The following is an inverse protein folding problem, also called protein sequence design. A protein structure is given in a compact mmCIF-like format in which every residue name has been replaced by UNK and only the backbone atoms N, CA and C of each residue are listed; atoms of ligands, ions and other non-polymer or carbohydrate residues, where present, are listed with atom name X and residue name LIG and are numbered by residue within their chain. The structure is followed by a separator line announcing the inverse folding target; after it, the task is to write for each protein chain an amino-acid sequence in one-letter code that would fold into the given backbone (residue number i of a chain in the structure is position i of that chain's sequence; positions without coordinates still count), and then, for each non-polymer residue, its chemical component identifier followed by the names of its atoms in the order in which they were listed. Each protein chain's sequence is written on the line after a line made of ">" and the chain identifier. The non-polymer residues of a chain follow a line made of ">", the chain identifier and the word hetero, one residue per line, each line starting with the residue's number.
data_IF_961449899643
#
_entry.id   IF_961449899643
#
_cell.length_a   1.000
_cell.length_b   1.000
_cell.length_c   1.000
_cell.angle_alpha   90.00
_cell.angle_beta   90.00
_cell.angle_gamma   90.00
#
_symmetry.space_group_name_H-M   'P 1'
#
loop_
_entity.id
_entity.type
_entity.pdbx_description
1 polymer ?
#
# COMPACT_ATOMS: atom_id res chain seq x y z
N UNK A 1 -16.11 16.99 -15.10
CA UNK A 1 -14.60 16.65 -15.66
C UNK A 1 -13.24 17.38 -15.19
N UNK A 2 -13.29 18.44 -14.48
CA UNK A 2 -11.66 18.83 -13.77
C UNK A 2 -12.13 18.40 -12.38
N UNK A 3 -13.40 18.30 -11.62
CA UNK A 3 -13.60 17.58 -10.60
C UNK A 3 -12.98 16.04 -10.52
N UNK A 4 -13.40 15.41 -11.79
CA UNK A 4 -13.21 14.31 -11.23
C UNK A 4 -11.93 13.66 -11.50
N UNK A 5 -11.21 14.60 -12.78
CA UNK A 5 -9.17 14.19 -12.52
C UNK A 5 -8.83 14.81 -11.98
N UNK A 6 -9.24 15.43 -10.88
CA UNK A 6 -8.50 16.24 -9.54
C UNK A 6 -8.41 14.92 -8.44
N UNK A 7 -10.27 14.27 -8.38
CA UNK A 7 -10.15 13.19 -7.59
C UNK A 7 -9.68 12.06 -7.64
N UNK A 8 -9.19 11.49 -9.32
CA UNK A 8 -8.45 10.64 -9.29
C UNK A 8 -7.09 10.98 -9.11
N UNK A 9 -6.37 12.41 -9.68
CA UNK A 9 -5.13 12.70 -9.06
C UNK A 9 -4.96 12.75 -7.59
N UNK A 10 -5.86 12.97 -6.36
CA UNK A 10 -5.96 13.05 -5.37
C UNK A 10 -5.63 11.54 -4.57
N UNK A 11 -6.55 10.40 -5.44
CA UNK A 11 -6.30 9.19 -4.72
C UNK A 11 -4.21 8.61 -5.35
N UNK A 12 -4.57 8.99 -6.60
CA UNK A 12 -3.05 8.25 -7.36
C UNK A 12 -1.41 9.06 -6.32
N UNK A 13 -1.93 10.41 -6.08
CA UNK A 13 -0.64 11.35 -5.41
C UNK A 13 -0.83 10.77 -3.82
N UNK A 14 -1.84 10.45 -2.86
CA UNK A 14 -1.92 10.02 -1.57
C UNK A 14 -1.13 8.58 -1.64
N UNK A 15 -1.68 7.61 -2.99
CA UNK A 15 -1.08 5.62 -2.41
C UNK A 15 0.46 6.52 -2.88
N UNK A 16 0.88 7.22 -3.76
CA UNK A 16 2.15 7.46 -4.07
C UNK A 16 3.22 8.07 -3.40
N UNK A 17 2.29 8.78 -2.58
CA UNK A 17 3.42 9.74 -0.78
C UNK A 17 3.11 8.28 -0.40
N UNK A 18 2.32 7.50 -0.04
CA UNK A 18 2.60 6.62 0.84
C UNK A 18 3.48 5.27 0.34
N UNK A 19 3.49 5.00 -0.93
CA UNK A 19 4.17 3.98 -1.30
C UNK A 19 6.09 4.05 -1.16
N UNK A 20 5.86 5.67 -1.75
CA UNK A 20 7.52 6.37 -1.25
C UNK A 20 7.47 6.39 0.24
N UNK A 21 7.11 6.45 1.23
CA UNK A 21 7.52 6.44 2.91
C UNK A 21 6.91 4.79 3.09
N UNK A 22 6.64 4.01 2.45
CA UNK A 22 6.63 2.71 2.50
C UNK A 22 8.03 1.96 2.75
N UNK A 23 8.84 2.52 1.53
CA UNK A 23 10.23 2.02 1.54
C UNK A 23 11.19 2.36 2.74
N UNK A 24 10.75 2.66 3.72
CA UNK A 24 11.50 3.53 5.16
C UNK A 24 10.93 2.54 5.94
N UNK A 25 9.52 1.74 5.91
CA UNK A 25 9.29 0.40 6.77
C UNK A 25 9.23 -0.99 6.74
N UNK A 26 10.16 -1.44 5.69
CA UNK A 26 9.92 -2.71 5.17
C UNK A 26 9.14 -2.76 3.98
N UNK A 27 9.17 -4.33 4.00
CA UNK A 27 8.00 -4.71 2.55
C UNK A 27 6.88 -4.92 2.81
N UNK A 28 6.72 -5.64 4.24
CA UNK A 28 5.12 -6.29 5.14
C UNK A 28 4.58 -5.00 4.88
N UNK A 29 5.18 -4.97 6.36
CA UNK A 29 4.16 -3.54 7.44
C UNK A 29 3.86 -2.08 6.38
N UNK A 30 5.50 -1.62 5.49
CA UNK A 30 5.08 -0.44 5.11
C UNK A 30 4.33 -0.51 4.15
N UNK A 31 3.65 -1.73 4.00
CA UNK A 31 2.91 -1.50 2.73
C UNK A 31 1.46 -1.36 2.96
N UNK A 32 1.06 -1.68 4.63
CA UNK A 32 -0.24 -1.07 4.97
C UNK A 32 -0.08 0.55 4.83
N UNK A 33 0.76 1.60 4.46
CA UNK A 33 0.56 3.01 4.52
C UNK A 33 0.20 3.37 3.02
N UNK A 34 0.83 3.02 1.73
CA UNK A 34 -0.14 3.17 0.75
C UNK A 34 -1.53 2.36 0.55
N UNK A 35 -1.68 1.33 1.20
CA UNK A 35 -2.97 1.00 1.50
C UNK A 35 -4.25 1.92 2.10
N UNK A 36 -3.48 2.73 3.29
CA UNK A 36 -3.76 3.17 4.15
C UNK A 36 -4.71 4.56 3.38
N UNK A 37 -3.44 5.11 2.62
CA UNK A 37 -3.76 6.69 2.24
C UNK A 37 -4.55 6.75 1.10
N UNK A 38 -4.40 5.02 0.12
CA UNK A 38 -5.33 4.88 -0.87
C UNK A 38 -6.73 5.19 -0.52
N UNK A 39 -7.33 4.12 0.09
CA UNK A 39 -8.60 3.71 0.97
C UNK A 39 -8.70 5.30 1.26
N UNK A 40 -8.46 5.77 2.69
CA UNK A 40 -9.11 7.41 2.69
C UNK A 40 -9.11 7.63 1.97
N UNK A 41 -7.93 8.20 1.07
CA UNK A 41 -7.98 9.41 -0.16
C UNK A 41 -9.48 8.84 -1.48
N UNK A 42 -9.57 7.53 -1.58
CA UNK A 42 -10.97 7.58 -2.44
C UNK A 42 -12.18 7.50 -1.25
N UNK A 43 -12.51 7.26 0.08
CA UNK A 43 -13.56 7.91 0.46
C UNK A 43 -13.78 9.64 0.24
N UNK A 44 -12.45 10.07 0.61
CA UNK A 44 -12.97 11.80 0.75
C UNK A 44 -13.49 12.35 -0.71
N UNK A 45 -12.44 11.50 -2.13
CA UNK A 45 -12.89 11.77 -3.02
C UNK A 45 -14.20 11.24 -3.86
N UNK A 46 -14.46 9.85 -3.63
CA UNK A 46 -16.07 9.81 -3.89
C UNK A 46 -16.78 9.36 -2.90
N UNK A 47 -16.67 8.71 -1.63
CA UNK A 47 -17.35 8.65 -0.65
C UNK A 47 -18.27 10.39 -1.09
N UNK A 48 -20.31 9.62 -0.38
CA UNK A 48 -20.66 10.81 0.55
C UNK A 48 -20.48 11.03 1.52
N UNK A 49 -20.42 12.56 1.84
CA UNK A 49 -20.14 12.86 3.23
C UNK A 49 -20.51 12.51 4.44
N UNK A 50 -19.94 12.50 5.49
CA UNK A 50 -20.63 12.97 7.10
C UNK A 50 -20.20 11.71 7.78
N UNK A 51 -19.35 10.65 7.09
CA UNK A 51 -18.92 9.73 8.03
C UNK A 51 -17.67 8.99 7.93
N UNK A 52 -16.69 9.57 8.85
CA UNK A 52 -15.13 9.81 9.35
C UNK A 52 -14.65 7.91 9.44
N UNK A 53 -15.88 7.51 10.04
CA UNK A 53 -15.50 6.00 10.51
C UNK A 53 -15.18 4.79 8.69
N UNK A 54 -16.13 5.97 7.71
CA UNK A 54 -16.00 5.11 6.38
C UNK A 54 -14.22 5.48 6.18
N UNK A 55 -13.81 6.58 5.65
CA UNK A 55 -12.39 7.18 5.54
C UNK A 55 -11.56 5.46 5.97
N UNK A 56 -11.97 5.49 7.86
CA UNK A 56 -11.00 4.83 8.38
C UNK A 56 -11.01 3.56 7.88
N UNK A 57 -12.13 2.77 7.77
CA UNK A 57 -12.37 1.70 7.53
C UNK A 57 -12.37 1.45 6.12
N UNK A 58 -12.08 2.48 4.98
CA UNK A 58 -11.33 2.32 3.76
C UNK A 58 -10.26 2.09 3.57
N UNK A 59 -9.34 2.74 4.42
CA UNK A 59 -8.01 2.73 5.03
C UNK A 59 -7.55 1.40 5.87
N UNK A 60 -7.95 1.19 6.67
CA UNK A 60 -7.16 -0.35 6.89
C UNK A 60 -7.86 -1.32 6.01
N UNK A 61 -8.84 -1.31 5.52
CA UNK A 61 -9.25 -2.31 4.88
C UNK A 61 -8.15 -2.90 3.44
N UNK A 62 -7.85 -1.79 2.73
CA UNK A 62 -6.90 -1.27 1.77
C UNK A 62 -5.56 -1.53 2.24
N UNK A 63 -5.37 -0.99 3.42
CA UNK A 63 -4.04 -1.61 4.42
C UNK A 63 -3.89 -2.97 4.49
N UNK A 64 -4.32 -3.93 4.90
CA UNK A 64 -4.51 -5.15 4.91
C UNK A 64 -4.35 -5.59 3.41
N UNK A 65 -5.19 -5.16 2.52
CA UNK A 65 -4.99 -6.13 1.12
C UNK A 65 -3.98 -5.62 0.80
N UNK A 66 -3.64 -4.14 0.55
CA UNK A 66 -2.41 -4.30 -0.39
C UNK A 66 -1.12 -4.89 0.46
N UNK A 67 -1.41 -4.95 2.24
CA UNK A 67 -0.25 -5.45 2.67
C UNK A 67 0.54 -6.98 2.32
N UNK A 68 -0.59 -7.74 2.21
CA UNK A 68 -0.48 -8.94 1.79
C UNK A 68 0.36 -9.38 0.60
N UNK A 69 0.30 -8.40 -0.24
CA UNK A 69 1.31 -8.50 -1.29
C UNK A 69 2.98 -8.63 -0.74
N UNK A 70 3.22 -7.53 0.23
CA UNK A 70 4.71 -7.34 0.99
C UNK A 70 5.38 -8.27 1.55
N UNK A 71 5.07 -9.94 1.53
CA UNK A 71 5.55 -11.41 1.34
C UNK A 71 6.98 -11.26 0.04
N UNK A 72 5.87 -10.73 -1.04
CA UNK A 72 6.93 -10.82 -2.24
C UNK A 72 8.36 -10.14 -2.25
N UNK A 73 9.46 -10.00 -2.23
CA UNK A 73 10.19 -9.28 -2.48
C UNK A 73 10.64 -9.38 -3.73
N UNK A 74 10.64 -7.57 -4.39
CA UNK A 74 10.92 -7.09 -5.69
C UNK A 74 12.60 -6.19 -5.63
N UNK A 75 13.18 -6.44 -4.69
CA UNK A 75 14.51 -5.61 -4.87
C UNK A 75 15.56 -5.96 -5.85
N UNK A 76 15.48 -7.65 -6.11
CA UNK A 76 16.40 -8.54 -6.91
C UNK A 76 15.67 -8.22 -8.00
N UNK A 77 14.49 -7.67 -8.26
CA UNK A 77 13.75 -8.41 -9.91
C UNK A 77 14.40 -6.46 -10.17
N UNK A 78 14.10 -5.86 -9.60
CA UNK A 78 14.96 -4.08 -9.79
C UNK A 78 16.32 -4.33 -10.19
N UNK A 79 16.55 -5.08 -9.80
CA UNK A 79 18.20 -5.35 -9.95
C UNK A 79 18.74 -5.86 -11.12
N UNK A 80 17.77 -6.91 -11.84
CA UNK A 80 17.53 -7.56 -12.72
C UNK A 80 17.28 -6.36 -14.07
N UNK A 81 16.06 -5.53 -13.46
CA UNK A 81 15.31 -4.60 -14.25
C UNK A 81 16.37 -3.52 -15.14
N UNK A 82 17.16 -2.70 -14.21
CA UNK A 82 18.48 -2.20 -14.56
C UNK A 82 19.76 -2.77 -14.67
N UNK A 83 20.24 -4.25 -14.86
CA UNK A 83 21.01 -4.21 -14.81
C UNK A 83 22.16 -3.97 -14.12
N UNK A 84 22.23 -4.05 -12.93
CA UNK A 84 23.25 -3.85 -12.05
C UNK A 84 24.04 -4.98 -11.63
N UNK A 85 25.17 -4.31 -12.07
CA UNK A 85 26.90 -5.56 -12.00
C UNK A 85 26.46 -6.68 -10.65
N UNK A 86 26.73 -8.01 -10.79
CA UNK A 86 26.50 -8.49 -9.55
C UNK A 86 25.12 -9.36 -9.58
N UNK A 87 23.75 -8.43 -10.25
CA UNK A 87 23.11 -9.26 -10.18
C UNK A 87 22.15 -10.24 -10.93
N UNK A 88 23.33 -11.08 -11.56
CA UNK A 88 22.99 -12.50 -12.21
C UNK A 88 22.73 -12.17 -13.58
N UNK A 89 22.79 -13.43 -14.49
CA UNK A 89 22.98 -13.18 -15.94
C UNK A 89 21.30 -12.89 -16.54
N UNK A 90 20.15 -12.28 -15.91
CA UNK A 90 18.14 -11.86 -16.08
C UNK A 90 18.59 -10.82 -17.38
N UNK A 91 17.93 -10.42 -18.20
CA UNK A 91 17.98 -9.84 -19.21
C UNK A 91 16.88 -8.86 -18.50
N UNK A 92 17.20 -7.52 -18.71
CA UNK A 92 16.91 -5.96 -18.21
C UNK A 92 14.99 -6.39 -18.42
N UNK A 93 14.34 -7.19 -19.46
CA UNK A 93 13.22 -7.60 -20.39
C UNK A 93 12.83 -8.13 -19.18
N UNK A 94 13.72 -9.04 -18.73
CA UNK A 94 12.99 -10.39 -17.54
C UNK A 94 12.95 -9.88 -16.86
N UNK A 95 13.84 -8.56 -16.08
CA UNK A 95 13.18 -8.14 -14.79
C UNK A 95 12.23 -7.22 -14.85
N UNK A 96 11.59 -6.79 -15.73
CA UNK A 96 10.51 -5.84 -16.62
C UNK A 96 9.42 -6.62 -16.03
N UNK A 97 9.68 -7.95 -16.79
CA UNK A 97 8.45 -8.65 -16.98
C UNK A 97 8.22 -9.59 -15.57
N UNK A 98 8.70 -9.80 -14.45
CA UNK A 98 8.70 -10.38 -13.44
C UNK A 98 8.19 -8.97 -12.54
N UNK A 99 8.64 -8.09 -12.52
CA UNK A 99 8.14 -6.70 -12.24
C UNK A 99 6.64 -6.70 -12.24
N UNK A 100 6.40 -6.66 -13.32
CA UNK A 100 5.02 -6.50 -13.68
C UNK A 100 3.68 -7.31 -13.28
N UNK A 101 4.46 -8.70 -13.17
CA UNK A 101 3.75 -9.84 -12.80
C UNK A 101 3.84 -9.75 -10.91
N UNK A 102 4.47 -9.57 -10.53
CA UNK A 102 5.07 -9.44 -9.24
C UNK A 102 4.27 -7.63 -8.38
N UNK A 103 4.66 -6.85 -8.99
CA UNK A 103 3.43 -5.68 -8.60
C UNK A 103 2.29 -5.62 -9.15
N UNK A 104 1.84 -6.75 -10.39
CA UNK A 104 0.20 -6.97 -10.50
C UNK A 104 0.02 -7.95 -9.30
N UNK A 105 0.61 -8.62 -9.02
CA UNK A 105 -0.43 -9.51 -7.54
C UNK A 105 -0.15 -8.72 -6.52
N UNK A 106 0.34 -7.62 -6.22
CA UNK A 106 0.35 -6.53 -4.91
C UNK A 106 -1.19 -6.10 -5.45
N UNK A 107 -1.29 -5.47 -6.63
CA UNK A 107 -2.69 -4.32 -6.82
C UNK A 107 -3.25 -5.17 -7.08
N UNK A 108 -3.62 -6.51 -7.19
CA UNK A 108 -4.38 -7.89 -7.52
C UNK A 108 -5.19 -7.70 -6.34
N UNK A 109 -4.57 -8.20 -5.12
CA UNK A 109 -5.46 -8.43 -3.77
C UNK A 109 -5.84 -6.98 -3.22
N UNK A 110 -5.20 -5.97 -3.51
CA UNK A 110 -5.24 -3.91 -3.33
C UNK A 110 -6.79 -4.21 -3.82
N UNK A 111 -7.35 -4.28 -5.10
CA UNK A 111 -8.56 -4.61 -6.04
C UNK A 111 -9.46 -5.52 -5.51
N UNK A 112 -9.34 -6.53 -5.07
CA UNK A 112 -10.09 -7.08 -4.47
C UNK A 112 -10.64 -7.08 -3.76
N UNK A 113 -9.69 -6.07 -2.59
CA UNK A 113 -10.39 -5.57 -1.31
C UNK A 113 -11.23 -4.07 -1.86
N UNK A 114 -10.70 -3.50 -2.57
CA UNK A 114 -11.53 -2.14 -3.07
C UNK A 114 -12.91 -2.79 -3.78
N UNK A 115 -12.90 -4.03 -4.77
CA UNK A 115 -14.22 -4.56 -5.52
C UNK A 115 -15.15 -4.86 -4.03
N UNK A 116 -14.62 -5.65 -2.64
CA UNK A 116 -15.70 -6.02 -2.04
C UNK A 116 -16.24 -4.79 -1.25
N UNK A 117 -15.31 -3.45 -1.21
CA UNK A 117 -15.93 -2.17 -0.41
C UNK A 117 -16.94 -1.66 -1.34
N UNK A 118 -16.80 -1.35 -2.91
CA UNK A 118 -17.68 -1.02 -4.05
C UNK A 118 -18.93 -1.80 -4.60
N UNK A 119 -18.61 -3.17 -4.59
CA UNK A 119 -19.72 -3.93 -4.82
C UNK A 119 -21.33 -3.73 -4.25
N UNK A 120 -22.08 -3.81 -4.98
CA UNK A 120 -23.50 -4.03 -4.18
C UNK A 120 -23.73 -5.11 -3.60
N UNK A 121 -23.08 -6.08 -3.90
CA UNK A 121 -22.83 -7.73 -3.72
C UNK A 121 -22.65 -7.68 -1.97
N UNK A 122 -23.96 -8.46 -0.82
CA UNK A 122 -23.67 -8.64 0.37
C UNK A 122 -22.88 -10.13 0.32
N UNK A 123 -22.05 -10.20 0.52
CA UNK A 123 -21.04 -11.43 1.17
C UNK A 123 -21.47 -12.04 2.89
N UNK A 124 -21.73 -13.06 3.07
CA UNK A 124 -21.88 -13.63 4.21
C UNK A 124 -20.57 -14.04 4.82
N UNK A 125 -20.37 -14.49 6.19
CA UNK A 125 -19.11 -14.78 6.58
C UNK A 125 -18.99 -16.16 5.82
N UNK A 126 -20.10 -17.12 5.91
CA UNK A 126 -19.63 -18.46 4.76
C UNK A 126 -18.87 -18.33 3.44
N UNK A 127 -19.35 -17.20 2.19
CA UNK A 127 -18.88 -17.13 1.38
C UNK A 127 -17.59 -16.46 1.40
N UNK A 128 -17.28 -15.23 2.07
CA UNK A 128 -15.87 -15.08 2.27
C UNK A 128 -15.08 -16.25 2.68
N UNK A 129 -15.67 -17.38 4.05
CA UNK A 129 -14.60 -18.30 4.16
C UNK A 129 -14.38 -19.43 3.22
N UNK A 130 -15.51 -19.14 2.06
CA UNK A 130 -15.54 -20.40 0.97
C UNK A 130 -14.22 -19.57 0.03
N UNK A 131 -14.43 -18.65 0.16
CA UNK A 131 -13.15 -17.66 -0.98
C UNK A 131 -12.22 -17.84 -0.28
N UNK A 132 -11.69 -17.79 1.07
CA UNK A 132 -9.98 -17.68 1.56
C UNK A 132 -9.92 -19.48 1.40
N UNK A 133 -10.75 -20.50 1.62
CA UNK A 133 -10.61 -21.58 1.62
C UNK A 133 -9.88 -22.11 -0.26
N UNK A 134 -10.61 -21.61 -0.89
CA UNK A 134 -10.35 -21.66 -2.25
C UNK A 134 -9.25 -21.30 -2.98
N UNK A 135 -8.98 -19.52 -2.02
CA UNK A 135 -7.82 -18.95 -2.48
C UNK A 135 -6.45 -19.65 -2.02
N UNK A 136 -6.54 -20.39 -0.41
CA UNK A 136 -5.63 -20.99 -0.25
C UNK A 136 -5.19 -22.41 -0.53
N UNK A 137 -6.17 -23.04 -1.20
CA UNK A 137 -6.09 -24.21 -1.86
C UNK A 137 -4.67 -23.29 -3.57
N UNK A 138 -5.56 -22.61 -4.03
CA UNK A 138 -4.78 -22.08 -5.43
C UNK A 138 -3.42 -21.25 -4.78
N UNK A 139 -3.02 -21.20 -4.00
CA UNK A 139 -1.76 -21.07 -3.79
C UNK A 139 -1.05 -21.98 -3.35
N UNK A 140 -1.55 -23.08 -2.61
CA UNK A 140 -0.76 -24.21 -2.60
C UNK A 140 -0.35 -24.69 -3.90
N UNK A 141 -1.32 -24.96 -5.18
CA UNK A 141 -1.87 -25.41 -5.91
C UNK A 141 -0.78 -24.71 -6.99
N UNK A 142 -0.88 -23.30 -6.84
CA UNK A 142 0.43 -22.26 -7.45
C UNK A 142 2.10 -22.99 -7.28
N UNK A 143 1.74 -22.72 -6.10
CA UNK A 143 3.74 -23.23 -5.41
C UNK A 143 3.82 -24.35 -6.46
N UNK A 144 2.87 -25.14 -6.01
CA UNK A 144 3.25 -26.82 -5.82
C UNK A 144 3.29 -27.10 -7.85
N UNK A 145 2.51 -26.61 -8.39
CA UNK A 145 2.92 -26.89 -9.94
C UNK A 145 3.80 -25.51 -10.75
N UNK A 146 3.89 -24.50 -10.32
CA UNK A 146 4.98 -23.93 -10.55
C UNK A 146 6.24 -23.74 -10.63
N UNK A 147 6.41 -24.04 -9.13
CA UNK A 147 7.90 -23.86 -8.23
C UNK A 147 8.31 -25.65 -7.96
N UNK A 148 7.53 -26.70 -7.48
CA UNK A 148 7.35 -27.73 -7.58
C UNK A 148 8.13 -28.44 -8.66
N UNK A 149 7.27 -28.26 -9.41
CA UNK A 149 6.62 -29.04 -10.59
C UNK A 149 7.65 -28.60 -12.20
N UNK A 150 7.18 -27.62 -12.37
CA UNK A 150 8.17 -27.10 -13.15
C UNK A 150 9.47 -26.11 -12.81
N UNK A 151 10.32 -26.17 -11.92
CA UNK A 151 11.02 -25.75 -11.57
C UNK A 151 11.24 -24.01 -12.02
N UNK A 152 10.49 -23.52 -11.83
CA UNK A 152 10.06 -21.81 -12.16
C UNK A 152 10.48 -20.88 -10.99
N UNK A 153 12.18 -20.22 -10.77
CA UNK A 153 11.93 -19.40 -9.74
C UNK A 153 12.24 -17.93 -10.75
N UNK A 154 11.31 -17.30 -10.00
CA UNK A 154 11.67 -15.39 -9.88
C UNK A 154 12.94 -14.92 -9.70
N UNK A 155 13.28 -15.38 -8.49
CA UNK A 155 13.71 -14.72 -7.02
C UNK A 155 14.73 -15.30 -6.34
N UNK A 156 15.46 -16.62 -7.38
CA UNK A 156 16.79 -17.41 -6.78
C UNK A 156 17.94 -16.41 -5.74
N UNK A 157 17.87 -16.90 -4.79
CA UNK A 157 17.87 -17.78 -3.98
C UNK A 157 16.43 -17.64 -2.71
N UNK A 158 15.54 -16.47 -3.11
CA UNK A 158 14.70 -16.18 -2.20
C UNK A 158 13.32 -16.62 -2.53
N UNK A 159 12.16 -15.60 -1.82
CA UNK A 159 10.90 -16.50 -1.62
C UNK A 159 10.42 -16.51 -3.03
N UNK A 160 9.71 -18.03 -3.46
CA UNK A 160 8.77 -18.21 -4.68
C UNK A 160 7.57 -18.13 -4.43
N UNK A 161 6.91 -16.90 -3.15
CA UNK A 161 6.02 -16.58 -2.46
C UNK A 161 4.77 -16.20 -4.32
N UNK A 162 5.62 -15.47 -5.32
CA UNK A 162 4.99 -15.22 -6.28
C UNK A 162 4.30 -16.55 -6.99
N UNK A 163 5.07 -17.14 -6.86
CA UNK A 163 3.39 -18.65 -7.39
C UNK A 163 2.60 -19.39 -6.79
N UNK A 164 2.81 -18.72 -5.15
CA UNK A 164 1.48 -18.91 -4.47
C UNK A 164 0.53 -17.93 -4.46
N UNK A 165 0.76 -16.89 -4.50
CA UNK A 165 -0.12 -15.88 -5.15
C UNK A 165 -0.76 -15.42 -6.13
N UNK A 166 -0.03 -16.14 -7.38
CA UNK A 166 -0.90 -16.46 -8.62
C UNK A 166 -1.74 -17.53 -8.63
N UNK A 167 -1.64 -18.23 -8.36
CA UNK A 167 -2.25 -19.71 -7.91
C UNK A 167 -3.58 -19.10 -7.20
N UNK A 168 -3.61 -18.39 -5.88
CA UNK A 168 -4.51 -17.54 -5.12
C UNK A 168 -4.97 -16.38 -6.02
N UNK A 169 -4.66 -15.65 -7.11
CA UNK A 169 -4.84 -14.83 -7.51
C UNK A 169 -6.29 -15.77 -8.69
N UNK A 170 -5.50 -16.65 -9.57
CA UNK A 170 -6.32 -17.30 -9.97
C UNK A 170 -7.33 -17.88 -9.45
N UNK A 171 -7.46 -18.70 -8.36
CA UNK A 171 -8.82 -19.25 -7.95
C UNK A 171 -9.92 -17.83 -7.41
N UNK A 172 -8.79 -16.87 -7.19
CA UNK A 172 -10.21 -15.54 -6.33
C UNK A 172 -10.98 -14.91 -7.60
N UNK A 173 -9.89 -14.74 -8.96
CA UNK A 173 -10.61 -14.77 -10.06
C UNK A 173 -12.19 -15.76 -10.25
N UNK A 174 -11.37 -16.95 -10.29
CA UNK A 174 -12.55 -17.87 -10.76
C UNK A 174 -13.58 -17.97 -9.77
N UNK A 175 -13.34 -18.29 -8.67
CA UNK A 175 -14.46 -17.42 -7.39
C UNK A 175 -15.41 -16.28 -7.69
N UNK A 176 -15.04 -15.52 -7.99
CA UNK A 176 -15.88 -13.90 -8.32
C UNK A 176 -16.00 -14.12 -9.43
N UNK A 177 -15.82 -14.39 -10.37
CA UNK A 177 -16.40 -14.78 -11.77
C UNK A 177 -17.49 -15.58 -12.04
N UNK A 178 -17.03 -16.97 -11.21
CA UNK A 178 -18.12 -17.61 -11.98
C UNK A 178 -19.18 -18.03 -10.27
N UNK A 179 -18.99 -17.97 -9.23
CA UNK A 179 -19.14 -18.57 -8.52
C UNK A 179 -20.43 -17.47 -7.74
N UNK A 180 -19.58 -16.51 -7.52
CA UNK A 180 -20.11 -14.91 -7.26
C UNK A 180 -20.98 -14.29 -7.78
N UNK A 181 -20.58 -14.45 -9.26
CA UNK A 181 -20.68 -14.07 -10.33
C UNK A 181 -20.74 -12.44 -10.43
N UNK A 182 -19.58 -11.53 -9.42
CA UNK A 182 -19.34 -10.70 -8.93
C UNK A 182 -18.06 -9.64 -9.95
N UNK A 183 -18.31 -9.24 -10.74
CA UNK A 183 -17.50 -8.58 -11.99
C UNK A 183 -16.71 -7.53 -11.72
N UNK A 184 -17.58 -6.91 -10.58
CA UNK A 184 -17.00 -5.68 -9.87
C UNK A 184 -15.62 -6.01 -9.35
N UNK A 185 -15.91 -6.80 -8.12
CA UNK A 185 -14.37 -7.52 -7.68
C UNK A 185 -13.62 -7.69 -8.85
N UNK A 186 -13.65 -8.79 -9.91
CA UNK A 186 -13.00 -8.91 -10.66
C UNK A 186 -11.93 -7.89 -11.42
N UNK A 187 -13.13 -6.88 -11.93
CA UNK A 187 -12.50 -5.31 -12.64
C UNK A 187 -11.82 -4.71 -11.93
N UNK A 188 -11.97 -4.64 -10.54
CA UNK A 188 -11.01 -3.66 -9.70
C UNK A 188 -9.86 -4.60 -9.30
N UNK A 189 -10.05 -6.14 -9.35
CA UNK A 189 -8.48 -6.67 -9.60
C UNK A 189 -7.54 -6.67 -10.67
N UNK A 190 -8.30 -7.02 -11.76
CA UNK A 190 -7.85 -6.88 -12.47
C UNK A 190 -6.96 -5.01 -13.26
N UNK A 191 -7.49 -4.52 -12.75
CA UNK A 191 -7.18 -2.98 -12.71
C UNK A 191 -6.18 -2.48 -11.72
N UNK A 192 -6.31 -2.64 -10.35
CA UNK A 192 -5.41 -2.98 -9.37
C UNK A 192 -4.22 -3.89 -10.07
N UNK A 193 -4.24 -5.08 -10.61
CA UNK A 193 -2.74 -5.68 -11.66
C UNK A 193 -2.21 -4.89 -12.58
N UNK A 194 -2.95 -4.26 -13.05
CA UNK A 194 -2.55 -3.55 -14.57
C UNK A 194 -1.33 -2.05 -13.80
N UNK A 195 -2.43 -1.54 -12.94
CA UNK A 195 -1.53 -0.15 -12.58
C UNK A 195 -0.34 -0.73 -11.35
N UNK A 196 -0.66 -1.58 -10.51
CA UNK A 196 0.70 -1.67 -10.08
C UNK A 196 1.76 -2.30 -10.85
N UNK A 197 1.46 -3.01 -11.67
CA UNK A 197 2.09 -4.66 -12.49
C UNK A 197 2.96 -3.44 -13.64
N UNK A 198 2.29 -1.89 -13.90
CA UNK A 198 2.90 -0.88 -15.08
C UNK A 198 3.68 -0.47 -14.00
N UNK A 199 3.26 -0.18 -12.70
CA UNK A 199 3.82 1.41 -11.87
C UNK A 199 5.51 0.35 -11.54
N UNK A 200 5.61 -0.77 -10.93
CA UNK A 200 6.75 -1.27 -10.69
C UNK A 200 7.54 -0.94 -12.21
N UNK A 201 7.36 -2.09 -13.43
CA UNK A 201 8.02 -1.90 -14.72
C UNK A 201 8.74 -0.87 -14.95
N UNK A 202 7.48 0.35 -15.35
CA UNK A 202 7.95 1.78 -15.48
C UNK A 202 8.72 2.48 -14.70
N UNK A 203 8.46 2.03 -13.30
CA UNK A 203 9.54 2.59 -12.37
C UNK A 203 10.88 1.90 -12.40
N UNK A 204 11.00 0.61 -12.85
CA UNK A 204 12.25 0.12 -12.69
C UNK A 204 13.13 0.95 -14.21
N UNK A 205 12.18 0.83 -15.53
CA UNK A 205 12.76 1.60 -16.27
C UNK A 205 13.10 3.20 -15.94
N UNK A 206 12.25 3.73 -15.64
CA UNK A 206 12.40 4.97 -15.20
C UNK A 206 14.31 5.79 -13.83
N UNK A 207 14.21 4.21 -13.12
CA UNK A 207 15.06 4.71 -12.49
C UNK A 207 16.77 4.52 -13.31
N UNK A 208 16.51 2.94 -13.95
CA UNK A 208 17.40 2.48 -14.98
C UNK A 208 18.46 3.79 -15.78
N UNK A 209 17.08 4.20 -16.78
CA UNK A 209 17.67 5.97 -17.05
C UNK A 209 17.71 6.56 -16.55
N UNK A 210 17.40 6.95 -15.36
CA UNK A 210 17.78 8.33 -14.56
C UNK A 210 19.02 7.99 -13.86
N UNK A 211 19.66 6.92 -13.55
CA UNK A 211 21.02 6.72 -13.48
C UNK A 211 22.25 6.58 -14.26
N UNK A 212 21.57 5.85 -15.65
CA UNK A 212 22.50 6.27 -16.72
C UNK A 212 22.96 7.63 -16.99
N UNK A 213 22.12 8.36 -16.89
CA UNK A 213 21.63 9.89 -17.32
C UNK A 213 22.41 10.82 -16.21
N UNK A 214 22.72 10.10 -14.66
CA UNK A 214 23.72 10.84 -13.86
C UNK A 214 22.65 11.89 -13.52
N UNK A 215 21.14 11.24 -13.83
CA UNK A 215 19.58 12.48 -12.58
C UNK A 215 20.29 13.05 -11.42
N UNK A 216 20.27 14.26 -11.30
CA UNK A 216 21.13 14.81 -9.45
C UNK A 216 19.60 14.07 -8.30
N UNK A 217 18.80 13.67 -8.56
CA UNK A 217 18.02 12.97 -7.63
C UNK A 217 17.76 11.49 -7.23
N UNK A 218 17.21 10.95 -5.93
CA UNK A 218 16.92 9.73 -6.40
C UNK A 218 15.81 9.18 -6.55
N UNK A 219 17.09 8.15 -7.94
CA UNK A 219 16.04 7.70 -9.10
C UNK A 219 15.06 6.46 -8.66
N UNK A 220 15.92 5.79 -7.64
CA UNK A 220 14.64 4.50 -7.16
C UNK A 220 13.58 5.40 -6.17
N UNK A 221 13.55 6.69 -5.57
CA UNK A 221 12.51 7.10 -4.43
C UNK A 221 11.41 7.82 -5.94
N UNK A 222 12.17 8.08 -6.54
CA UNK A 222 11.06 8.38 -7.71
C UNK A 222 10.43 7.22 -8.85
N UNK A 223 10.92 5.66 -8.59
CA UNK A 223 10.47 4.67 -9.10
C UNK A 223 9.60 4.01 -7.62
N UNK A 224 9.68 4.23 -6.40
CA UNK A 224 8.85 4.06 -5.61
C UNK A 224 7.33 5.04 -5.94
N UNK A 225 7.82 6.29 -5.86
CA UNK A 225 6.62 7.18 -6.05
C UNK A 225 6.05 7.07 -7.53
N UNK A 226 6.48 6.27 -8.33
CA UNK A 226 5.61 6.15 -9.63
C UNK A 226 4.94 4.70 -9.58
N UNK A 227 4.98 3.69 -8.88
CA UNK A 227 4.60 2.54 -8.17
C UNK A 227 3.27 2.57 -7.65
N UNK A 228 3.39 3.67 -6.51
CA UNK A 228 1.90 4.04 -6.11
C UNK A 228 0.89 4.75 -6.74
N UNK A 229 1.85 6.05 -7.56
CA UNK A 229 1.23 6.20 -8.32
C UNK A 229 0.06 5.99 -9.49
N UNK A 230 0.74 4.87 -10.13
CA UNK A 230 -0.18 4.13 -11.13
C UNK A 230 -1.24 3.12 -10.47
N UNK A 231 -0.48 2.80 -9.58
CA UNK A 231 -1.61 1.78 -8.51
C UNK A 231 -2.95 2.60 -7.86
N UNK A 232 -2.84 3.65 -7.71
CA UNK A 232 -3.63 4.69 -7.05
C UNK A 232 -4.13 5.20 -8.16
N UNK A 233 -3.64 5.49 -9.32
CA UNK A 233 -4.59 5.85 -10.68
C UNK A 233 -5.51 4.48 -10.96
N UNK A 234 -5.32 3.62 -10.96
CA UNK A 234 -5.45 2.55 -11.58
C UNK A 234 -7.01 2.10 -10.60
N UNK A 235 -6.49 1.97 -9.34
CA UNK A 235 -7.71 2.12 -8.35
C UNK A 235 -9.06 3.26 -8.40
N UNK A 236 -8.56 4.23 -8.80
CA UNK A 236 -9.48 5.41 -8.02
C UNK A 236 -10.49 5.24 -9.80
N UNK A 237 -9.96 4.81 -10.70
CA UNK A 237 -10.62 4.75 -12.54
C UNK A 237 -11.80 4.35 -12.32
N UNK A 238 -12.02 2.96 -11.52
CA UNK A 238 -13.57 2.14 -10.98
C UNK A 238 -14.57 3.53 -10.65
N UNK A 239 -14.38 3.86 -9.68
CA UNK A 239 -14.91 4.91 -8.86
C UNK A 239 -14.84 6.22 -9.62
N UNK A 240 -14.48 6.69 -10.76
CA UNK A 240 -14.52 7.49 -11.28
C UNK A 240 -15.83 7.04 -12.06
N UNK A 241 -15.57 5.93 -12.89
CA UNK A 241 -16.45 5.61 -14.61
C UNK A 241 -17.46 4.96 -13.97
N UNK A 242 -17.86 4.16 -12.37
CA UNK A 242 -19.12 3.71 -12.26
C UNK A 242 -19.19 4.98 -11.14
N UNK A 243 -21.17 4.97 -11.06
CA UNK A 243 -21.73 6.25 -10.09
C UNK A 243 -21.68 5.16 -9.00
N UNK A 244 -21.26 4.04 -9.12
CA UNK A 244 -21.23 3.23 -7.79
C UNK A 244 -20.05 3.65 -6.99
N UNK A 245 -20.07 5.21 -6.18
CA UNK A 245 -18.49 5.08 -5.59
C UNK A 245 -18.40 4.40 -4.12
N UNK A 246 -18.12 4.19 -3.32
CA UNK A 246 -17.80 3.94 -1.96
C UNK A 246 -18.35 3.78 -1.42
N UNK A 247 -19.31 2.62 -1.22
CA UNK A 247 -20.38 1.98 -0.14
C UNK A 247 -20.19 2.38 1.19
N UNK A 248 -21.22 2.91 1.58
CA UNK A 248 -21.02 3.08 3.44
C UNK A 248 -21.28 1.83 3.91
N UNK A 249 -20.46 1.58 4.85
CA UNK A 249 -20.06 -0.03 5.39
C UNK A 249 -21.10 0.55 6.80
N UNK A 250 -21.65 -0.76 7.04
CA UNK A 250 -22.58 -0.94 8.41
C UNK A 250 -21.28 -0.94 9.97
N UNK A 251 -20.59 0.21 10.44
CA UNK A 251 -19.33 0.07 11.39
C UNK A 251 -20.20 0.73 12.42
N UNK A 252 -20.41 -0.95 13.36
CA UNK A 252 -20.77 -1.26 14.83
C UNK A 252 -19.19 -0.78 15.51
N UNK A 253 -19.78 -0.36 16.69
CA UNK A 253 -18.55 0.01 18.02
C UNK A 253 -17.53 -1.17 17.78
N UNK A 254 -17.38 -2.42 17.69
CA UNK A 254 -16.61 -3.33 17.86
C UNK A 254 -15.48 -2.76 16.60
N UNK A 255 -15.98 -2.67 15.59
CA UNK A 255 -15.56 -2.42 14.39
C UNK A 255 -14.75 -0.97 14.69
N UNK A 256 -15.35 -0.36 15.23
CA UNK A 256 -14.42 1.40 15.55
C UNK A 256 -13.34 1.38 16.20
N UNK A 257 -13.49 -0.04 17.24
CA UNK A 257 -11.99 -0.54 17.91
C UNK A 257 -10.84 -1.10 17.14
N UNK A 258 -11.60 -1.84 16.53
CA UNK A 258 -10.69 -2.83 16.21
C UNK A 258 -10.07 -2.04 14.52
N UNK A 259 -10.78 -0.95 14.01
CA UNK A 259 -10.22 -0.07 12.77
C UNK A 259 -8.56 0.69 14.12
N UNK A 260 -9.25 1.25 14.66
CA UNK A 260 -8.51 2.42 15.85
C UNK A 260 -7.12 1.83 16.62
N UNK A 261 -7.50 0.40 16.83
CA UNK A 261 -6.44 -0.84 17.21
C UNK A 261 -5.26 -1.23 16.25
N UNK A 262 -5.60 -1.62 14.74
CA UNK A 262 -4.90 -1.69 13.93
C UNK A 262 -4.13 -0.03 13.56
N UNK A 263 -5.00 1.32 13.34
CA UNK A 263 -4.18 2.32 12.96
C UNK A 263 -3.16 2.73 14.02
N UNK A 264 -3.48 2.46 15.38
CA UNK A 264 -2.31 2.63 16.54
C UNK A 264 -0.90 1.32 15.84
N UNK A 265 -1.63 -0.13 16.19
CA UNK A 265 -0.68 -0.83 15.65
C UNK A 265 0.54 -0.19 14.67
N UNK A 266 0.06 0.22 13.87
CA UNK A 266 0.49 0.94 11.79
C UNK A 266 1.52 1.37 12.81
N UNK A 267 1.10 2.14 13.06
CA UNK A 267 1.80 3.93 14.09
C UNK A 267 3.05 3.38 15.16
N UNK A 268 2.76 2.09 15.72
CA UNK A 268 3.61 1.68 16.52
C UNK A 268 4.88 0.64 15.41
N UNK A 269 4.34 0.37 14.57
CA UNK A 269 5.40 -0.77 13.20
C UNK A 269 6.50 0.20 13.07
N UNK A 270 5.83 1.48 12.20
CA UNK A 270 6.09 2.77 11.50
C UNK A 270 7.37 3.36 12.88
N UNK A 271 6.99 3.99 13.62
CA UNK A 271 7.75 4.71 14.57
C UNK A 271 8.93 3.26 15.08
N UNK A 272 8.71 1.94 15.38
CA UNK A 272 9.57 0.86 15.86
C UNK A 272 10.90 1.29 14.73
N UNK A 273 10.39 1.03 13.55
CA UNK A 273 11.48 0.88 12.57
C UNK A 273 12.10 2.11 12.72
N UNK A 274 12.25 3.27 12.78
CA UNK A 274 12.75 4.25 12.75
C UNK A 274 13.84 4.03 14.10
N UNK A 275 13.19 3.58 15.05
CA UNK A 275 14.20 3.21 16.10
C UNK A 275 14.98 2.29 16.08
N UNK A 276 14.53 1.23 15.07
CA UNK A 276 15.54 0.09 14.67
C UNK A 276 17.04 0.83 13.98
N UNK A 277 16.45 1.88 13.14
CA UNK A 277 17.42 1.88 12.21
C UNK A 277 18.27 2.87 13.03
N UNK A 278 17.87 4.02 14.10
CA UNK A 278 18.88 4.78 14.47
C UNK A 278 19.44 3.77 15.87
N UNK A 279 19.47 3.07 15.89
CA UNK A 279 19.92 1.97 17.23
C UNK A 279 21.18 1.13 16.44
N UNK A 280 20.44 0.32 15.12
CA UNK A 280 21.48 -0.66 14.90
C UNK A 280 22.29 0.19 13.56
N UNK A 281 21.71 0.89 12.55
CA UNK A 281 22.18 1.12 11.33
C UNK A 281 23.32 2.16 11.78
N UNK A 282 22.51 3.57 12.47
CA UNK A 282 23.60 4.86 12.48
C UNK A 282 23.74 4.83 14.18
N UNK A 283 23.32 3.87 15.11
CA UNK A 283 23.76 3.93 16.32
C UNK A 283 24.05 5.40 16.86
N UNK A 284 23.13 5.97 16.55
CA UNK A 284 22.43 7.51 17.37
C UNK A 284 21.84 7.04 18.13
N UNK A 285 21.36 6.19 18.60
CA UNK A 285 20.06 5.83 19.78
C UNK A 285 20.96 4.79 20.12
N UNK A 286 21.35 4.96 22.59
CA UNK A 286 21.22 3.83 22.82
C UNK A 286 20.68 2.47 22.92
N UNK A 287 20.83 1.65 23.37
CA UNK A 287 20.29 0.53 23.20
C UNK A 287 19.01 0.37 24.11
N UNK A 288 19.42 1.14 25.89
CA UNK A 288 19.10 1.62 26.84
C UNK A 288 17.66 2.64 26.57
N UNK A 289 17.88 3.78 25.85
CA UNK A 289 16.75 4.96 25.11
C UNK A 289 15.72 3.93 24.37
N UNK A 290 16.61 2.99 23.75
CA UNK A 290 15.55 2.27 22.48
C UNK A 290 14.96 1.48 23.52
N UNK A 291 15.02 0.80 24.24
CA UNK A 291 14.40 0.16 25.01
C UNK A 291 13.21 0.73 25.83
N UNK A 292 13.90 2.03 26.14
CA UNK A 292 12.89 2.37 27.11
C UNK A 292 11.63 3.61 26.26
N UNK A 293 11.97 3.66 24.68
CA UNK A 293 11.23 3.88 24.02
C UNK A 293 10.00 3.13 23.61
N UNK A 294 10.37 2.05 23.24
CA UNK A 294 9.71 0.69 22.86
C UNK A 294 8.84 0.64 24.25
N UNK A 295 9.24 0.29 25.26
CA UNK A 295 8.53 0.32 26.61
C UNK A 295 7.35 1.35 26.87
N UNK A 296 7.88 2.68 25.80
CA UNK A 296 7.08 3.70 26.01
C UNK A 296 5.59 3.23 24.90
N UNK A 297 6.37 3.24 24.02
CA UNK A 297 5.19 3.05 22.90
C UNK A 297 4.42 1.84 22.92
N UNK A 298 4.74 0.53 23.71
CA UNK A 298 3.37 -0.30 24.41
C UNK A 298 2.86 0.28 25.08
N UNK A 299 3.24 0.90 26.00
CA UNK A 299 2.44 1.45 27.30
C UNK A 299 1.51 2.44 26.57
N UNK A 300 1.70 3.34 25.19
CA UNK A 300 0.77 4.07 25.07
C UNK A 300 -0.63 3.83 24.83
N UNK A 301 -0.79 2.16 24.64
CA UNK A 301 -1.95 1.74 24.10
C UNK A 301 -2.68 2.16 25.14
N UNK A 302 -2.47 1.91 26.72
CA UNK A 302 -3.44 2.54 27.81
C UNK A 302 -4.19 3.64 27.71
N UNK A 303 -3.17 4.80 27.55
CA UNK A 303 -4.02 6.29 27.02
C UNK A 303 -4.57 6.41 25.42
N UNK A 304 -3.83 5.63 24.82
CA UNK A 304 -4.98 6.03 23.12
C UNK A 304 -6.24 5.37 23.77
N UNK A 305 -6.46 4.45 24.39
CA UNK A 305 -7.69 3.46 24.34
C UNK A 305 -8.41 4.50 25.42
N UNK A 306 -8.05 5.00 26.21
CA UNK A 306 -8.38 5.87 27.29
C UNK A 306 -9.01 7.13 26.20
N UNK A 307 -8.19 8.06 25.58
CA UNK A 307 -8.55 9.26 25.32
C UNK A 307 -9.85 9.03 23.13
N UNK A 308 -9.07 7.59 22.73
CA UNK A 308 -10.39 7.23 21.78
C UNK A 308 -11.76 6.92 22.44
N UNK A 309 -12.05 6.55 23.79
CA UNK A 309 -13.64 6.18 23.89
C UNK A 309 -14.34 7.51 23.14
N UNK A 310 -14.45 9.29 23.40
CA UNK A 310 -15.02 9.83 23.25
C UNK A 310 -14.84 10.03 21.72
N UNK A 311 -14.15 9.45 20.71
CA UNK A 311 -13.97 9.72 19.59
C UNK A 311 -14.91 8.52 18.73
N UNK A 312 -15.12 7.33 19.39
CA UNK A 312 -15.55 5.77 19.33
C UNK A 312 -16.82 6.21 19.33
N UNK A 313 -17.74 7.23 20.29
CA UNK A 313 -19.04 6.93 20.99
C UNK A 313 -19.55 8.36 19.53
N UNK A 314 -19.06 9.99 19.41
CA UNK A 314 -19.30 10.53 19.41
C UNK A 314 -19.05 11.02 17.79
N UNK A 315 -17.72 10.89 17.28
CA UNK A 315 -17.19 11.39 15.76
C UNK A 315 -18.27 10.77 14.82
N UNK A 316 -18.89 12.07 14.81
CA UNK A 316 -20.23 11.49 13.49
C UNK A 316 -19.21 11.95 12.28
N UNK A 317 -18.03 11.99 11.58
CA UNK A 317 -17.20 12.53 10.64
C UNK A 317 -16.91 13.58 10.32
N UNK A 318 -17.19 14.91 10.77
CA UNK A 318 -16.50 16.12 10.66
C UNK A 318 -15.44 16.43 10.82
N UNK A 319 -14.97 17.28 9.92
CA UNK A 319 -13.17 17.04 9.87
C UNK A 319 -12.27 15.50 9.68
N UNK A 320 -13.27 15.07 8.64
CA UNK A 320 -12.26 13.94 7.96
C UNK A 320 -11.07 14.53 6.91
N UNK A 321 -11.49 15.26 6.47
CA UNK A 321 -10.32 16.07 5.55
C UNK A 321 -9.20 16.41 6.56
N UNK A 322 -9.26 17.25 7.43
CA UNK A 322 -8.17 17.44 8.54
C UNK A 322 -7.78 15.88 8.82
N UNK A 323 -8.27 15.21 9.15
CA UNK A 323 -7.81 14.04 10.22
C UNK A 323 -7.30 13.37 9.30
N UNK A 324 -7.68 13.10 7.79
CA UNK A 324 -6.05 12.58 6.78
C UNK A 324 -4.68 13.35 6.89
N UNK A 325 -5.42 14.97 6.74
CA UNK A 325 -4.06 15.64 6.14
C UNK A 325 -2.91 15.99 7.27
N UNK A 326 -3.45 15.44 8.97
CA UNK A 326 -2.99 15.67 9.95
C UNK A 326 -1.89 14.18 9.96
N UNK A 327 -2.54 12.87 9.72
CA UNK A 327 -2.11 11.66 9.47
C UNK A 327 -1.14 11.79 7.81
N UNK A 328 -1.39 12.30 7.39
CA UNK A 328 -0.35 12.19 6.13
C UNK A 328 0.88 13.28 6.35
N UNK A 329 0.67 14.05 7.05
CA UNK A 329 2.08 15.25 7.74
C UNK A 329 2.27 14.23 8.89
N UNK A 330 1.81 13.71 9.79
CA UNK A 330 2.47 12.80 10.76
C UNK A 330 3.50 11.78 10.19
N UNK A 331 2.83 10.78 9.25
CA UNK A 331 3.46 10.16 8.26
C UNK A 331 4.80 10.88 7.63
N UNK A 332 4.26 11.72 6.83
CA UNK A 332 5.55 12.34 6.67
C UNK A 332 6.92 13.05 7.60
N UNK A 333 6.71 13.45 8.34
CA UNK A 333 7.55 13.92 9.67
C UNK A 333 8.41 12.47 9.98
N UNK A 334 7.66 11.63 10.58
CA UNK A 334 8.20 10.28 10.69
C UNK A 334 9.11 9.15 9.41
N UNK A 335 8.66 9.41 8.70
CA UNK A 335 9.26 9.16 7.33
C UNK A 335 10.21 9.93 7.16
N UNK A 336 10.38 10.95 7.04
CA UNK A 336 11.72 11.66 6.63
C UNK A 336 12.67 12.14 7.43
N UNK A 337 12.32 12.13 9.28
CA UNK A 337 12.87 12.02 10.21
C UNK A 337 13.95 10.72 9.99
N UNK A 338 13.81 9.69 9.53
CA UNK A 338 14.69 8.38 9.18
C UNK A 338 16.14 9.20 8.18
N UNK A 339 16.06 10.44 7.66
CA UNK A 339 17.05 11.06 6.66
C UNK A 339 17.70 11.79 7.80
N UNK A 340 17.41 12.37 8.79
CA UNK A 340 18.13 12.85 9.61
C UNK A 340 20.04 12.69 9.80
N UNK A 341 20.16 11.74 9.66
CA UNK A 341 21.43 10.90 9.87
C UNK A 341 22.29 10.39 8.58
N UNK A 342 22.00 10.13 7.81
CA UNK A 342 22.27 9.21 6.53
C UNK A 342 22.54 9.22 5.19
N UNK A 343 22.34 10.35 4.53
CA UNK A 343 22.44 10.37 3.16
C UNK A 343 23.05 11.45 1.88
N UNK A 344 24.02 12.47 2.88
CA UNK A 344 24.50 13.23 2.38
C UNK A 344 23.68 14.62 1.59
N UNK A 345 24.42 14.79 0.63
CA UNK A 345 23.76 15.26 -0.77
C UNK A 345 22.25 15.41 -1.46
N UNK A 346 22.06 14.16 -0.89
CA UNK A 346 20.54 13.15 -1.84
C UNK A 346 19.73 13.70 -0.97
N UNK A 347 20.16 13.88 0.34
CA UNK A 347 19.30 13.71 1.38
C UNK A 347 17.52 14.83 1.35
N UNK A 348 18.60 15.97 1.55
CA UNK A 348 17.68 17.50 0.89
C UNK A 348 16.50 17.28 0.00
N UNK A 349 17.36 16.48 -1.12
CA UNK A 349 16.17 16.24 -2.31
C UNK A 349 15.24 15.61 -2.09
N UNK A 350 15.63 14.48 -1.32
CA UNK A 350 14.49 12.58 -0.83
C UNK A 350 13.57 13.74 0.03
N UNK A 351 14.20 14.50 0.49
CA UNK A 351 12.87 15.27 1.63
C UNK A 351 12.03 15.93 1.12
N UNK A 352 13.22 16.97 -0.01
CA UNK A 352 11.93 17.72 -0.14
C UNK A 352 10.47 17.49 -1.38
N UNK A 353 11.26 16.09 -1.74
CA UNK A 353 10.45 15.23 -2.83
C UNK A 353 9.04 15.12 -2.01
N UNK A 354 9.31 14.46 -0.73
CA UNK A 354 8.33 13.70 0.02
C UNK A 354 7.22 15.69 0.33
N UNK A 355 7.74 16.44 0.58
CA UNK A 355 6.85 17.48 1.26
C UNK A 355 6.30 18.29 0.09
N UNK A 356 7.16 18.11 -1.10
CA UNK A 356 6.30 18.81 -2.61
C UNK A 356 5.07 17.95 -2.63
N UNK A 357 5.37 16.50 -2.37
CA UNK A 357 3.66 15.86 -3.16
C UNK A 357 2.90 15.80 -2.10
N UNK A 358 3.12 15.79 -0.37
CA UNK A 358 2.28 16.33 0.71
C UNK A 358 1.65 17.51 0.13
N UNK A 359 2.38 18.47 -0.07
CA UNK A 359 1.57 19.68 -0.53
C UNK A 359 0.76 19.59 -1.72
N UNK A 360 1.25 18.80 -3.17
CA UNK A 360 0.12 18.94 -3.79
C UNK A 360 -0.94 17.63 -3.41
N UNK A 361 -0.91 16.51 -2.60
CA UNK A 361 -2.61 15.92 -2.00
C UNK A 361 -2.93 16.98 -1.36
N UNK A 362 -2.67 17.86 -0.49
CA UNK A 362 -3.44 19.10 0.11
C UNK A 362 -3.69 19.75 -0.92
N UNK A 363 -3.55 20.60 -2.17
CA UNK A 363 -4.12 21.06 -3.15
C UNK A 363 -4.93 20.73 -3.39
N UNK A 364 -5.29 18.77 -4.08
CA UNK A 364 -5.81 18.45 -4.50
C UNK A 364 -6.95 18.00 -3.84
N UNK A 365 -6.77 18.21 -2.77
CA UNK A 365 -8.11 17.98 -1.03
C UNK A 365 -8.85 18.74 -1.71
N UNK A 366 -8.22 20.37 -1.08
CA UNK A 366 -8.78 21.79 -1.62
C UNK A 366 -9.70 21.75 -2.91
N UNK A 367 -9.49 20.71 -3.78
CA UNK A 367 -10.00 21.19 -5.23
C UNK A 367 -11.12 19.54 -5.41
N UNK A 368 -11.35 19.01 -4.11
CA UNK A 368 -12.18 17.50 -4.27
C UNK A 368 -12.99 18.12 -3.38
#
# INVERSE_FOLDING_TARGET
>A
MIGDIARILLVANATSLGWGLRGEWGHWWGATVPGALCGMSLWLAYGRSGYGWQMMAYGALLAVSLSVGGIMSYGLLVGYATAEKGRGERSPTYGCLALFLTGGLWGFFAGVGLGLLTTGTEYKAGDLAMWAVLASAGALMGYAILVRGLDLHLTPPRSDAWAAFLGAAVSTTIFFALWSKDLVVVANSALGWIGFGSGFSLGAVIHREGDRRGLGFSTWKFMEHNVGFFGGLALAVPAALHNGGPQSLDIGSSWKWAILLFQWFMFYMVITNNLDHWTADTKWLSRRIYAALQMGLILSLIPFIYLARPFVREWSGGGSSLVFVSLVFLLNIIGTAKFIHGWGDLRSRVVATFWIQFALVCLLLLLV
#
